data_IF_379425850017
#
_entry.id   IF_379425850017
#
_cell.length_a   1.000
_cell.length_b   1.000
_cell.length_c   1.000
_cell.angle_alpha   90.00
_cell.angle_beta   90.00
_cell.angle_gamma   90.00
#
_symmetry.space_group_name_H-M   'P 1'
#
loop_
_entity.id
_entity.type
_entity.pdbx_description
1 polymer ?
#
# COMPACT_ATOMS: atom_id res chain seq x y z
N UNK A 1 3.12 18.26 5.30
CA UNK A 1 3.52 16.50 4.48
C UNK A 1 4.45 16.71 3.36
N UNK A 2 5.33 15.88 3.29
CA UNK A 2 6.19 15.61 1.99
C UNK A 2 5.10 14.29 1.50
N UNK A 3 5.66 14.76 -0.13
CA UNK A 3 5.62 13.51 -1.59
C UNK A 3 6.83 13.10 -1.20
N UNK A 4 6.39 11.62 -1.09
CA UNK A 4 7.97 10.88 -1.76
C UNK A 4 7.36 9.89 -2.71
N UNK A 5 8.44 9.44 -3.39
CA UNK A 5 8.01 8.63 -4.62
C UNK A 5 9.06 7.42 -4.95
N UNK A 6 8.41 6.10 -5.25
CA UNK A 6 9.33 5.37 -5.85
C UNK A 6 9.01 4.28 -6.85
N UNK A 7 9.94 4.04 -7.23
CA UNK A 7 9.19 2.85 -8.44
C UNK A 7 9.96 1.55 -8.80
N UNK A 8 9.47 0.83 -9.54
CA UNK A 8 9.94 -0.47 -9.99
C UNK A 8 9.78 -1.46 -11.28
N UNK A 9 10.87 -1.52 -11.82
CA UNK A 9 10.63 -2.40 -13.20
C UNK A 9 10.24 -3.99 -13.23
N UNK A 10 9.19 -4.26 -13.44
CA UNK A 10 8.97 -5.64 -13.39
C UNK A 10 8.63 -6.39 -14.62
N UNK A 11 9.13 -7.68 -14.73
CA UNK A 11 9.24 -8.51 -15.97
C UNK A 11 8.13 -9.30 -15.94
N UNK A 12 6.73 -8.95 -16.12
CA UNK A 12 5.32 -9.49 -15.82
C UNK A 12 4.41 -8.17 -16.33
N UNK A 13 3.12 -8.62 -16.90
CA UNK A 13 1.88 -7.54 -17.75
C UNK A 13 1.65 -7.79 -16.41
N UNK A 14 0.72 -6.04 -16.65
CA UNK A 14 0.20 -5.49 -15.64
C UNK A 14 -1.02 -6.15 -14.82
N UNK A 15 -1.78 -7.12 -15.39
CA UNK A 15 -3.14 -8.06 -15.19
C UNK A 15 -2.23 -8.75 -13.57
N UNK A 16 -0.63 -9.29 -14.15
CA UNK A 16 -0.19 -10.31 -12.90
C UNK A 16 0.02 -9.31 -12.14
N UNK A 17 0.91 -7.90 -11.68
CA UNK A 17 1.48 -7.37 -11.11
C UNK A 17 0.29 -6.88 -10.33
N UNK A 18 -1.03 -6.03 -10.97
CA UNK A 18 -2.09 -5.93 -10.06
C UNK A 18 -2.84 -6.86 -8.95
N UNK A 19 -2.63 -8.32 -9.26
CA UNK A 19 -3.09 -9.07 -8.85
C UNK A 19 -2.30 -9.69 -7.80
N UNK A 20 -0.83 -9.60 -7.87
CA UNK A 20 -0.07 -9.79 -6.63
C UNK A 20 -0.28 -8.38 -5.66
N UNK A 21 -0.56 -7.36 -5.87
CA UNK A 21 -0.55 -6.12 -5.33
C UNK A 21 -1.58 -6.61 -4.36
N UNK A 22 -3.17 -6.31 -4.97
CA UNK A 22 -4.10 -7.12 -4.31
C UNK A 22 -5.35 -8.13 -3.46
N UNK A 23 -4.35 -9.00 -4.47
CA UNK A 23 -4.70 -10.67 -3.94
C UNK A 23 -4.44 -10.80 -2.34
N UNK A 24 -5.50 -11.03 -1.24
CA UNK A 24 -4.98 -11.28 -0.07
C UNK A 24 -3.58 -12.09 0.21
N UNK A 25 -3.48 -13.18 -0.59
CA UNK A 25 -2.50 -14.10 -0.23
C UNK A 25 -0.64 -13.35 -0.41
N UNK A 26 -0.80 -12.71 -1.81
CA UNK A 26 0.20 -12.15 -2.11
C UNK A 26 0.43 -11.07 -1.67
N UNK A 27 -0.75 -10.05 -1.24
CA UNK A 27 -0.03 -8.68 -0.49
C UNK A 27 0.19 -9.07 1.39
N UNK A 28 -0.12 -10.21 1.75
CA UNK A 28 0.10 -10.68 3.08
C UNK A 28 1.76 -10.82 2.98
N UNK A 29 2.59 -11.32 1.46
CA UNK A 29 3.91 -11.80 1.45
C UNK A 29 4.52 -10.53 1.61
N UNK A 30 4.31 -9.22 0.40
CA UNK A 30 4.97 -8.60 0.34
C UNK A 30 5.00 -7.39 0.73
N UNK A 31 4.13 -7.21 1.61
CA UNK A 31 3.56 -6.30 3.12
C UNK A 31 4.48 -6.13 4.40
N UNK A 32 5.14 -7.79 4.63
CA UNK A 32 6.32 -8.56 5.52
C UNK A 32 6.68 -6.70 6.02
N UNK A 33 7.61 -6.76 4.95
CA UNK A 33 8.73 -5.51 5.59
C UNK A 33 8.07 -4.33 6.39
N UNK A 34 6.75 -4.01 6.20
CA UNK A 34 6.63 -2.78 7.08
C UNK A 34 5.96 -3.44 8.28
N UNK A 35 6.24 -4.99 8.90
CA UNK A 35 6.39 -5.63 9.83
C UNK A 35 7.26 -5.84 10.54
N UNK A 36 8.61 -5.58 10.42
CA UNK A 36 9.22 -6.00 10.19
C UNK A 36 10.17 -7.45 9.97
N UNK A 37 9.40 -7.70 8.72
CA UNK A 37 9.67 -9.06 8.17
C UNK A 37 8.64 -10.04 9.08
N UNK A 38 8.06 -9.95 9.84
CA UNK A 38 6.75 -10.40 10.64
C UNK A 38 5.28 -10.81 9.36
N UNK A 39 4.91 -11.85 9.41
CA UNK A 39 4.01 -12.54 8.92
C UNK A 39 2.83 -11.86 9.81
N UNK A 40 1.11 -11.77 8.77
CA UNK A 40 0.07 -11.37 9.47
C UNK A 40 -0.30 -10.01 9.58
N UNK A 41 0.26 -9.21 8.15
CA UNK A 41 -0.36 -8.48 8.01
C UNK A 41 -1.23 -8.37 7.26
N UNK A 42 -2.56 -7.77 6.70
CA UNK A 42 -3.56 -8.02 5.82
C UNK A 42 -4.81 -6.66 5.50
N UNK A 43 -5.28 -6.83 4.53
CA UNK A 43 -6.10 -5.44 4.46
C UNK A 43 -7.71 -6.36 4.79
N UNK A 44 -8.27 -5.63 5.46
CA UNK A 44 -9.75 -5.48 5.79
C UNK A 44 -10.47 -4.66 4.81
N UNK A 45 -10.94 -5.51 3.29
CA UNK A 45 -11.47 -4.73 2.47
C UNK A 45 -12.68 -5.31 2.33
N UNK A 46 -13.34 -4.54 0.81
CA UNK A 46 -14.56 -4.73 0.59
C UNK A 46 -14.17 -4.74 -1.10
N UNK A 47 -13.24 -6.00 -1.67
CA UNK A 47 -13.03 -5.78 -2.74
C UNK A 47 -12.22 -5.12 -3.16
N UNK A 48 -11.46 -3.76 -2.46
CA UNK A 48 -10.92 -2.60 -2.88
C UNK A 48 -11.83 -1.86 -3.66
N UNK A 49 -12.98 -1.83 -3.62
CA UNK A 49 -14.14 -1.15 -4.07
C UNK A 49 -13.82 0.41 -3.97
N UNK A 50 -14.23 0.84 -5.18
CA UNK A 50 -14.19 2.36 -4.98
C UNK A 50 -15.00 3.04 -3.90
N UNK A 51 -14.27 3.79 -3.44
CA UNK A 51 -15.31 4.60 -2.20
C UNK A 51 -15.57 3.89 -1.01
N UNK A 52 -15.09 2.07 -1.24
CA UNK A 52 -14.90 1.47 0.55
C UNK A 52 -14.08 1.89 1.07
N UNK A 53 -14.56 1.44 2.87
CA UNK A 53 -13.36 1.72 3.51
C UNK A 53 -12.58 0.46 3.32
N UNK A 54 -11.08 1.03 3.53
CA UNK A 54 -10.08 -0.45 3.74
C UNK A 54 -9.32 -0.07 5.36
N UNK A 55 -9.16 -1.52 6.01
CA UNK A 55 -8.36 -1.31 7.24
C UNK A 55 -6.99 -1.68 6.76
N UNK A 56 -6.15 -1.08 7.07
CA UNK A 56 -4.07 -2.21 7.02
C UNK A 56 -3.80 -1.99 8.19
N UNK A 57 -3.92 -3.56 8.44
CA UNK A 57 -3.27 -3.90 9.89
C UNK A 57 -2.58 -4.92 9.87
N UNK A 58 -1.92 -4.26 10.64
CA UNK A 58 -0.73 -5.08 11.24
C UNK A 58 -1.11 -6.50 12.08
N UNK A 59 0.46 -7.17 12.53
CA UNK A 59 0.33 -8.65 13.05
C UNK A 59 -0.60 -8.57 14.18
N UNK A 60 -0.31 -7.28 15.13
CA UNK A 60 -1.03 -7.04 16.08
C UNK A 60 -2.46 -6.79 16.14
N UNK A 61 -3.09 -6.26 14.94
CA UNK A 61 -4.52 -5.99 14.31
C UNK A 61 -4.20 -4.36 14.99
N UNK A 62 -3.49 -3.71 14.72
CA UNK A 62 -3.22 -2.24 14.47
C UNK A 62 -2.99 -1.83 12.98
N UNK A 63 -3.09 -0.94 13.00
CA UNK A 63 -2.63 -0.12 11.45
C UNK A 63 -3.62 1.16 10.89
N UNK A 64 -4.24 1.04 10.18
CA UNK A 64 -4.52 2.58 9.46
C UNK A 64 -5.83 2.42 8.79
N UNK A 65 -6.87 3.54 9.22
CA UNK A 65 -8.03 3.33 8.45
C UNK A 65 -8.22 4.17 7.56
N UNK A 66 -8.51 3.93 6.58
CA UNK A 66 -8.32 4.27 4.67
C UNK A 66 -9.61 4.38 4.25
N UNK A 67 -9.68 5.22 3.07
CA UNK A 67 -10.48 5.14 1.83
C UNK A 67 -9.65 4.92 0.49
N UNK A 68 -10.24 3.31 -0.37
CA UNK A 68 -10.28 3.61 -1.70
C UNK A 68 -10.73 4.73 -2.52
N UNK A 69 -9.79 5.76 -2.73
CA UNK A 69 -10.16 6.95 -3.17
C UNK A 69 -10.49 6.53 -4.75
N UNK A 70 -9.43 5.72 -5.27
CA UNK A 70 -9.53 5.80 -7.04
C UNK A 70 -9.21 4.37 -7.15
N UNK A 71 -9.65 3.27 -8.16
CA UNK A 71 -9.88 2.01 -8.14
C UNK A 71 -10.05 2.44 -9.92
N UNK A 72 -8.43 1.97 -10.98
CA UNK A 72 -8.77 1.40 -12.44
C UNK A 72 -8.09 0.36 -12.36
N UNK A 73 -8.68 -0.53 -12.54
CA UNK A 73 -8.28 -2.37 -12.36
C UNK A 73 -6.53 -1.98 -13.76
N UNK A 74 -5.74 -2.78 -13.11
CA UNK A 74 -4.81 -2.96 -13.50
C UNK A 74 -4.22 -1.98 -14.02
N UNK A 75 -4.11 -0.59 -13.70
CA UNK A 75 -3.70 0.99 -14.43
C UNK A 75 -3.40 1.43 -12.52
N UNK A 76 -4.61 2.01 -11.74
CA UNK A 76 -3.91 3.12 -10.52
C UNK A 76 -4.98 2.20 -9.56
N UNK A 77 -4.18 2.56 -8.17
CA UNK A 77 -5.29 2.54 -7.02
C UNK A 77 -4.48 3.96 -6.11
N UNK A 78 -5.84 4.62 -5.40
CA UNK A 78 -5.52 5.40 -4.73
C UNK A 78 -6.41 5.06 -3.62
N UNK A 79 -5.03 5.70 -2.12
CA UNK A 79 -5.98 5.61 -0.87
C UNK A 79 -5.55 6.76 -0.26
N UNK A 80 -6.91 7.17 0.46
CA UNK A 80 -6.90 8.31 0.82
C UNK A 80 -6.68 7.63 2.65
N UNK A 81 -5.76 8.28 3.71
CA UNK A 81 -5.75 7.61 4.72
C UNK A 81 -6.18 8.92 5.45
N UNK A 82 -6.96 8.25 7.17
CA UNK A 82 -8.31 8.48 7.60
C UNK A 82 -7.90 9.12 8.96
N UNK A 83 -7.09 7.90 9.67
CA UNK A 83 -6.51 7.83 10.49
C UNK A 83 -5.99 6.19 11.28
N UNK A 84 -6.46 5.92 12.47
CA UNK A 84 -5.81 4.55 13.27
C UNK A 84 -6.61 3.69 13.70
N UNK A 85 -6.04 2.42 13.93
CA UNK A 85 -7.01 1.35 14.48
C UNK A 85 -5.70 0.87 15.45
N UNK A 86 -6.21 1.36 16.84
CA UNK A 86 -5.64 0.37 17.76
C UNK A 86 -6.89 -0.50 18.95
N UNK A 87 -5.97 -1.72 18.90
CA UNK A 87 -6.98 -2.32 20.03
C UNK A 87 -8.56 -2.57 19.66
N UNK A 88 -8.77 -2.78 18.63
CA UNK A 88 -10.08 -2.37 17.12
C UNK A 88 -10.92 -1.03 17.60
N UNK A 89 -10.06 -0.20 17.92
CA UNK A 89 -10.64 1.03 17.96
C UNK A 89 -10.22 1.54 16.92
N UNK A 90 -11.35 2.37 15.88
CA UNK A 90 -10.60 3.35 14.98
C UNK A 90 -10.88 5.11 15.78
N UNK A 91 -9.76 5.19 15.17
CA UNK A 91 -9.26 7.20 15.60
C UNK A 91 -9.30 7.83 14.42
N UNK A 92 -10.24 8.58 13.54
CA UNK A 92 -10.24 9.52 12.80
C UNK A 92 -10.21 10.53 12.88
N UNK A 93 -10.28 11.14 14.55
CA UNK A 93 -10.39 12.54 14.91
C UNK A 93 -9.46 13.50 15.97
N UNK A 94 -8.55 12.47 16.45
CA UNK A 94 -7.71 13.11 17.39
C UNK A 94 -6.73 14.33 16.80
N UNK A 95 -6.12 14.99 17.34
CA UNK A 95 -5.01 16.13 16.86
C UNK A 95 -3.99 15.25 16.71
N UNK A 96 -3.37 14.59 16.51
CA UNK A 96 -2.17 13.51 16.30
C UNK A 96 -2.64 13.22 14.73
N UNK A 97 -3.72 12.69 14.59
CA UNK A 97 -4.72 12.24 13.34
C UNK A 97 -4.92 13.10 12.36
N UNK A 98 -5.16 14.51 12.70
CA UNK A 98 -5.68 15.60 11.74
C UNK A 98 -4.50 16.07 11.24
N UNK A 99 -3.49 16.65 12.32
CA UNK A 99 -2.44 16.73 11.70
C UNK A 99 -1.64 15.81 10.37
N UNK A 100 -2.24 14.58 10.03
CA UNK A 100 -1.84 14.12 8.85
C UNK A 100 -3.38 13.40 7.76
N UNK A 101 -4.34 13.44 8.36
CA UNK A 101 -5.25 12.55 7.40
C UNK A 101 -5.40 13.38 6.78
N UNK A 102 -6.28 12.72 5.45
CA UNK A 102 -6.30 13.39 3.81
C UNK A 102 -4.65 12.93 2.96
N UNK A 103 -4.08 12.16 3.61
CA UNK A 103 -2.53 11.80 3.45
C UNK A 103 -2.97 10.57 2.28
N UNK A 104 -2.32 10.55 1.04
CA UNK A 104 -2.51 10.14 -0.09
C UNK A 104 -2.03 8.81 -0.40
N UNK A 105 -1.81 7.70 -0.64
CA UNK A 105 -0.75 6.76 -1.64
C UNK A 105 -1.37 5.89 -2.56
N UNK A 106 -0.07 6.38 -3.69
CA UNK A 106 -0.99 6.18 -4.97
C UNK A 106 -0.38 5.06 -5.50
N UNK A 107 -0.62 3.91 -6.72
CA UNK A 107 -0.23 3.29 -7.10
C UNK A 107 -0.51 2.88 -8.75
N UNK A 108 0.92 3.40 -9.65
CA UNK A 108 0.54 3.19 -10.94
C UNK A 108 1.06 2.25 -11.60
N UNK A 109 0.36 1.41 -12.65
CA UNK A 109 1.36 0.60 -13.09
C UNK A 109 0.90 0.94 -14.71
N UNK A 110 2.68 0.95 -15.19
CA UNK A 110 2.02 2.00 -16.95
C UNK A 110 3.43 0.48 -17.83
N UNK A 111 2.43 0.41 -18.66
CA UNK A 111 3.18 -0.77 -19.73
C UNK A 111 4.26 -0.57 -20.57
N UNK A 112 5.46 -1.18 -20.46
CA UNK A 112 6.64 -0.81 -20.92
C UNK A 112 6.81 -2.05 -21.79
N UNK A 113 6.58 -2.44 -23.17
CA UNK A 113 6.46 -3.43 -23.99
C UNK A 113 6.65 -5.05 -23.25
N UNK A 114 5.31 -5.01 -22.48
CA UNK A 114 5.25 -6.37 -22.22
C UNK A 114 5.66 -6.21 -21.00
N UNK A 115 6.22 -5.46 -20.27
CA UNK A 115 6.91 -5.58 -18.94
C UNK A 115 6.28 -4.57 -18.26
N UNK A 116 5.97 -4.46 -16.45
CA UNK A 116 5.58 -3.29 -15.91
C UNK A 116 6.42 -2.27 -15.18
N UNK A 117 5.84 -0.67 -15.11
CA UNK A 117 6.82 0.12 -14.18
C UNK A 117 5.77 0.10 -13.08
N UNK A 118 5.84 -0.03 -11.65
CA UNK A 118 5.27 0.47 -10.79
C UNK A 118 5.77 1.59 -10.58
N UNK A 119 5.04 2.49 -10.01
CA UNK A 119 5.39 3.24 -9.29
C UNK A 119 4.08 3.92 -8.27
N UNK A 120 5.44 4.12 -7.38
CA UNK A 120 3.97 4.58 -5.87
C UNK A 120 4.55 6.07 -5.86
N UNK A 121 3.72 6.74 -5.46
CA UNK A 121 4.04 8.78 -5.15
C UNK A 121 3.06 7.84 -3.27
N UNK A 122 3.68 8.87 -2.22
CA UNK A 122 2.49 9.28 -1.32
C UNK A 122 3.26 10.08 0.09
N UNK A 123 1.79 10.57 0.51
CA UNK A 123 2.78 12.10 1.30
C UNK A 123 3.02 10.85 3.16
N UNK A 124 4.23 11.87 3.26
CA UNK A 124 4.75 11.41 4.45
C UNK A 124 5.12 12.56 5.35
N UNK A 125 4.74 12.31 6.53
CA UNK A 125 5.01 13.26 7.46
C UNK A 125 6.98 12.89 7.90
N UNK A 126 7.73 14.02 8.25
CA UNK A 126 9.04 13.95 8.85
C UNK A 126 9.14 12.83 9.08
N UNK A 127 8.60 12.33 10.83
CA UNK A 127 8.83 11.24 11.54
C UNK A 127 8.43 9.70 11.05
N UNK A 128 7.67 9.44 9.46
CA UNK A 128 7.97 8.45 9.06
C UNK A 128 8.74 8.06 7.67
N UNK A 129 9.25 9.60 7.04
CA UNK A 129 10.14 9.67 5.95
C UNK A 129 11.01 8.19 6.51
N UNK A 130 12.19 8.51 7.03
CA UNK A 130 13.48 7.34 6.86
C UNK A 130 13.12 5.89 6.81
N UNK A 131 12.24 5.71 7.03
CA UNK A 131 10.98 4.54 7.68
C UNK A 131 10.75 4.14 6.19
N UNK A 132 9.77 4.64 5.09
CA UNK A 132 9.52 4.50 4.17
C UNK A 132 10.57 4.30 3.15
N UNK A 133 11.63 5.40 3.11
CA UNK A 133 12.79 5.39 2.38
C UNK A 133 13.26 3.99 1.94
N UNK A 134 13.18 3.24 3.55
CA UNK A 134 14.07 1.90 3.62
C UNK A 134 13.48 0.94 3.58
N UNK A 135 11.80 1.04 3.61
CA UNK A 135 10.90 0.06 3.66
C UNK A 135 10.62 -0.43 2.12
N UNK A 136 9.82 0.62 1.40
CA UNK A 136 9.37 0.46 0.40
C UNK A 136 10.52 -0.22 -0.80
N UNK A 137 11.63 -0.25 -0.85
CA UNK A 137 12.31 -0.94 -1.79
C UNK A 137 12.46 -1.80 -1.71
N UNK A 138 12.27 -2.63 -0.32
CA UNK A 138 12.50 -3.99 0.12
C UNK A 138 10.75 -5.00 -0.54
N UNK A 139 10.01 -3.53 0.03
CA UNK A 139 8.57 -4.42 -0.54
C UNK A 139 8.16 -4.27 -2.21
N UNK A 140 9.14 -3.56 -2.75
CA UNK A 140 9.15 -3.20 -3.74
C UNK A 140 9.21 -4.63 -4.75
N UNK A 141 10.70 -5.20 -4.13
CA UNK A 141 11.41 -6.18 -4.40
C UNK A 141 10.74 -7.49 -4.69
N UNK A 142 9.75 -7.59 -3.08
CA UNK A 142 8.87 -8.93 -2.83
C UNK A 142 7.71 -8.95 -3.85
N UNK A 143 7.46 -7.50 -4.50
CA UNK A 143 6.31 -7.63 -5.77
C UNK A 143 6.93 -7.59 -6.62
N UNK A 144 7.98 -7.80 -7.14
CA UNK A 144 8.68 -7.93 -8.73
C UNK A 144 8.97 -9.46 -8.48
N UNK A 145 9.72 -10.53 -7.57
CA UNK A 145 9.58 -11.55 -6.94
C UNK A 145 8.29 -12.14 -7.38
N UNK A 146 7.72 -11.92 -6.87
CA UNK A 146 6.10 -12.66 -7.07
C UNK A 146 5.88 -12.49 -8.17
N UNK A 147 5.79 -11.44 -8.74
CA UNK A 147 5.19 -11.21 -10.43
C UNK A 147 5.66 -12.00 -11.10
N UNK A 148 7.16 -12.02 -10.88
CA UNK A 148 8.14 -13.05 -12.14
C UNK A 148 7.91 -14.40 -11.72
N UNK A 149 7.12 -14.91 -11.04
CA UNK A 149 7.55 -15.84 -10.49
C UNK A 149 5.93 -16.73 -11.26
N UNK A 150 6.22 -18.15 -12.18
CA UNK A 150 5.31 -18.72 -13.00
C UNK A 150 4.23 -19.45 -11.94
#
# INVERSE_FOLDING_TARGET
>A
MEKINFSIDINAPKEKVWNVLWNDESYRKWTTPFAEGVEGSYAKTDNWKEGSKVLFLGPDGGGMVSKVASNKKNEFMSFEHLGVVKNGVEDTESNDVKGWAGARENYRLTDNNGKTKLAIDMDSTDEFKDYFLKTWPVALEKVKELSEKN
#
